data_IF_736607039219
#
_entry.id   IF_736607039219
#
_cell.length_a   1.000
_cell.length_b   1.000
_cell.length_c   1.000
_cell.angle_alpha   90.00
_cell.angle_beta   90.00
_cell.angle_gamma   90.00
#
_symmetry.space_group_name_H-M   'P 1'
#
loop_
_entity.id
_entity.type
_entity.pdbx_description
1 polymer ?
#
# COMPACT_ATOMS: atom_id res chain seq x y z
N UNK A 1 -5.69 20.57 26.02
CA UNK A 1 -4.38 20.27 26.33
C UNK A 1 -4.85 18.10 26.33
N UNK A 2 -3.56 17.92 24.75
CA UNK A 2 -4.23 16.62 24.97
C UNK A 2 -3.66 14.98 25.68
N UNK A 3 -3.93 14.03 26.05
CA UNK A 3 -3.70 13.09 26.76
C UNK A 3 -2.62 12.88 26.94
N UNK A 4 -1.53 12.53 25.55
CA UNK A 4 0.04 12.84 25.38
C UNK A 4 0.77 13.81 26.53
N UNK A 5 0.25 14.75 26.78
CA UNK A 5 1.14 15.93 27.41
C UNK A 5 0.95 15.26 28.56
N UNK A 6 0.09 14.26 29.33
CA UNK A 6 0.12 14.15 31.10
C UNK A 6 0.83 12.65 31.34
N UNK A 7 1.63 12.15 30.04
CA UNK A 7 2.44 10.81 30.28
C UNK A 7 3.50 11.10 30.55
N UNK A 8 4.43 10.54 31.21
CA UNK A 8 5.86 10.21 31.82
C UNK A 8 6.50 10.44 30.40
N UNK A 9 7.80 11.43 30.17
CA UNK A 9 8.80 11.61 28.80
C UNK A 9 9.15 10.29 28.23
N UNK A 10 9.17 8.87 28.80
CA UNK A 10 9.82 7.76 27.73
C UNK A 10 8.19 7.16 27.27
N UNK A 11 7.39 7.57 28.36
CA UNK A 11 6.04 6.61 27.45
C UNK A 11 5.23 7.46 26.35
N UNK A 12 5.31 9.11 26.41
CA UNK A 12 4.87 9.86 25.14
C UNK A 12 6.07 9.64 24.41
N UNK A 13 7.60 9.61 24.31
CA UNK A 13 8.06 9.44 23.27
C UNK A 13 7.79 7.67 22.59
N UNK A 14 7.97 6.97 23.14
CA UNK A 14 7.11 5.47 22.67
C UNK A 14 6.40 5.36 21.94
N UNK A 15 4.89 6.41 22.27
CA UNK A 15 3.63 6.15 21.58
C UNK A 15 3.98 7.16 20.10
N UNK A 16 5.04 7.92 20.35
CA UNK A 16 5.15 8.91 19.30
C UNK A 16 5.70 8.16 18.02
N UNK A 17 6.90 7.46 18.59
CA UNK A 17 6.98 6.32 17.39
C UNK A 17 6.32 5.47 17.42
N UNK A 18 5.19 4.44 17.97
CA UNK A 18 4.49 3.91 17.22
C UNK A 18 3.54 4.61 16.17
N UNK A 19 3.12 5.67 16.94
CA UNK A 19 1.95 6.70 16.20
C UNK A 19 3.12 6.86 14.51
N UNK A 20 4.33 6.97 14.45
CA UNK A 20 4.83 7.50 13.33
C UNK A 20 5.22 6.16 12.55
N UNK A 21 5.27 4.81 13.16
CA UNK A 21 4.95 4.03 12.02
C UNK A 21 3.65 3.83 11.84
N UNK A 22 3.07 4.15 12.69
CA UNK A 22 1.45 3.31 12.24
C UNK A 22 0.89 4.24 10.80
N UNK A 23 1.41 5.94 10.99
CA UNK A 23 1.14 6.85 9.60
C UNK A 23 2.04 5.91 8.70
N UNK A 24 3.17 5.46 8.45
CA UNK A 24 3.65 5.56 7.68
C UNK A 24 3.43 4.48 6.77
N UNK A 25 2.65 3.50 7.57
CA UNK A 25 2.52 2.17 6.75
C UNK A 25 0.67 2.00 6.59
N UNK A 26 -0.31 2.90 7.36
CA UNK A 26 -1.37 3.17 7.16
C UNK A 26 -2.00 3.96 6.88
N UNK A 27 -1.04 5.58 7.01
CA UNK A 27 -1.53 6.87 6.19
C UNK A 27 -2.44 6.50 4.98
N UNK A 28 -2.09 6.05 4.13
CA UNK A 28 -2.40 5.81 2.70
C UNK A 28 -3.78 5.54 2.46
N UNK A 29 -4.26 4.95 3.99
CA UNK A 29 -5.30 3.96 3.41
C UNK A 29 -6.25 4.59 4.99
N UNK A 30 -5.90 5.57 5.49
CA UNK A 30 -6.24 5.89 6.51
C UNK A 30 -8.11 6.86 6.28
N UNK A 31 -8.46 6.57 5.15
CA UNK A 31 -9.98 7.41 5.30
C UNK A 31 -10.67 6.12 4.36
N UNK A 32 -9.85 4.97 3.72
CA UNK A 32 -10.71 4.18 2.81
C UNK A 32 -11.65 3.38 4.42
N UNK A 33 -13.14 3.08 3.81
CA UNK A 33 -14.25 2.99 4.55
C UNK A 33 -14.21 1.66 4.51
N UNK A 34 -13.74 1.29 3.45
CA UNK A 34 -14.29 -0.12 3.01
C UNK A 34 -13.43 -0.69 1.86
N UNK A 35 -13.37 -1.95 1.24
CA UNK A 35 -12.34 -2.52 0.56
C UNK A 35 -12.39 -1.21 -0.56
N UNK A 36 -10.95 -1.59 -1.52
CA UNK A 36 -11.01 -0.37 -2.87
C UNK A 36 -11.83 -1.56 -4.03
N UNK A 37 -12.35 -0.56 -5.02
CA UNK A 37 -13.11 -1.00 -6.21
C UNK A 37 -11.94 -1.59 -7.29
N UNK A 38 -11.03 -0.70 -7.30
CA UNK A 38 -9.47 -1.00 -8.27
C UNK A 38 -8.75 -0.66 -7.17
N UNK A 39 -7.55 -1.60 -7.63
CA UNK A 39 -6.29 -1.53 -6.78
C UNK A 39 -5.20 -0.95 -8.18
N UNK A 40 -4.13 0.05 -8.08
CA UNK A 40 -3.24 0.15 -9.53
C UNK A 40 -2.12 -0.16 -8.12
N UNK A 41 -1.16 -0.92 -9.07
CA UNK A 41 -0.03 -1.85 -8.45
C UNK A 41 1.27 -1.31 -9.56
N UNK A 42 2.27 -0.24 -9.03
CA UNK A 42 3.66 -0.20 -9.68
C UNK A 42 5.18 -1.29 -9.41
N UNK A 43 5.30 -1.89 -10.31
CA UNK A 43 6.39 -2.77 -10.00
C UNK A 43 5.35 -3.71 -8.99
N UNK A 44 5.17 -4.94 -9.93
CA UNK A 44 4.98 -6.53 -9.32
C UNK A 44 6.10 -7.17 -8.60
N UNK A 45 7.18 -6.94 -9.16
CA UNK A 45 7.92 -7.93 -8.65
C UNK A 45 8.56 -7.46 -7.09
N UNK A 46 8.54 -6.01 -6.59
CA UNK A 46 8.60 -5.41 -5.19
C UNK A 46 7.42 -5.94 -4.41
N UNK A 47 6.10 -5.52 -5.37
CA UNK A 47 4.81 -5.69 -4.46
C UNK A 47 4.06 -6.85 -4.93
N UNK A 48 4.70 -8.30 -5.00
CA UNK A 48 3.83 -9.61 -5.45
C UNK A 48 2.76 -9.73 -4.35
N UNK A 49 3.16 -9.63 -2.56
CA UNK A 49 2.15 -9.84 -2.12
C UNK A 49 0.68 -8.90 -2.70
N UNK A 50 1.51 -7.48 -2.57
CA UNK A 50 -0.57 -6.91 -2.90
C UNK A 50 -1.48 -7.44 -3.80
N UNK A 51 -0.42 -7.87 -4.71
CA UNK A 51 -0.96 -8.87 -6.03
C UNK A 51 -1.71 -9.75 -5.68
N UNK A 52 -1.05 -10.74 -4.88
CA UNK A 52 -1.96 -12.01 -3.89
C UNK A 52 -3.32 -11.54 -3.63
N UNK A 53 -3.13 -11.06 -2.68
CA UNK A 53 -4.04 -9.89 -1.57
C UNK A 53 -5.38 -9.55 -2.62
N UNK A 54 -4.70 -8.79 -3.32
CA UNK A 54 -6.07 -8.76 -4.56
C UNK A 54 -6.61 -9.54 -5.18
N UNK A 55 -6.03 -10.89 -5.63
CA UNK A 55 -5.90 -11.65 -6.46
C UNK A 55 -7.12 -12.58 -5.61
N UNK A 56 -7.21 -12.59 -4.01
CA UNK A 56 -7.66 -13.37 -2.94
C UNK A 56 -9.37 -12.62 -2.54
N UNK A 57 -8.94 -11.38 -2.64
CA UNK A 57 -10.21 -10.44 -2.50
C UNK A 57 -10.90 -10.50 -3.89
N UNK A 58 -10.63 -10.92 -5.28
CA UNK A 58 -11.21 -10.71 -6.22
C UNK A 58 -11.29 -9.07 -6.64
N UNK A 59 -10.29 -8.02 -6.24
CA UNK A 59 -10.45 -6.69 -6.72
C UNK A 59 -9.56 -6.93 -8.10
N UNK A 60 -10.27 -5.59 -9.16
CA UNK A 60 -9.70 -5.65 -9.93
C UNK A 60 -8.42 -5.17 -9.87
N UNK A 61 -7.44 -5.45 -10.65
CA UNK A 61 -5.81 -4.60 -10.01
C UNK A 61 -5.38 -4.34 -11.86
N UNK A 62 -5.03 -2.99 -11.73
CA UNK A 62 -4.01 -2.62 -12.76
C UNK A 62 -2.86 -2.91 -12.57
N UNK A 63 -1.57 -2.93 -13.48
CA UNK A 63 -0.57 -3.17 -12.79
C UNK A 63 0.38 -2.59 -13.67
N UNK A 64 1.32 -1.44 -13.47
CA UNK A 64 2.72 -0.88 -14.55
C UNK A 64 3.81 -2.16 -14.33
N UNK A 65 3.93 -3.09 -15.19
CA UNK A 65 4.67 -3.71 -15.31
C UNK A 65 6.22 -3.96 -16.10
N UNK A 66 7.14 -3.89 -15.93
CA UNK A 66 8.59 -4.11 -17.24
C UNK A 66 8.51 -5.08 -18.01
N UNK A 67 9.20 -5.21 -19.13
CA UNK A 67 9.00 -6.09 -20.11
C UNK A 67 9.64 -7.44 -19.75
N UNK A 68 10.23 -7.49 -18.85
CA UNK A 68 10.83 -9.05 -18.41
C UNK A 68 9.87 -9.41 -17.20
N UNK A 69 8.57 -9.65 -17.02
CA UNK A 69 8.36 -10.41 -15.96
C UNK A 69 6.70 -10.78 -16.69
N UNK A 70 6.47 -11.81 -17.15
CA UNK A 70 5.21 -12.55 -17.58
C UNK A 70 3.90 -12.15 -16.41
N UNK A 71 2.74 -11.83 -17.13
CA UNK A 71 1.51 -11.35 -16.10
C UNK A 71 1.09 -12.86 -15.73
N UNK A 72 0.23 -12.41 -14.48
CA UNK A 72 -0.78 -13.33 -13.73
C UNK A 72 -1.94 -12.87 -14.78
N UNK A 73 -2.99 -13.46 -14.72
CA UNK A 73 -4.17 -14.19 -16.07
C UNK A 73 -4.82 -12.74 -15.59
N UNK A 74 -5.02 -11.97 -15.00
CA UNK A 74 -6.14 -10.83 -14.06
C UNK A 74 -5.74 -9.41 -14.17
N UNK A 75 -4.70 -9.26 -14.69
CA UNK A 75 -3.74 -7.74 -14.64
C UNK A 75 -3.94 -7.32 -16.22
N UNK A 76 -4.57 -5.74 -15.86
CA UNK A 76 -4.62 -5.22 -16.95
C UNK A 76 -3.12 -4.27 -17.46
N UNK A 77 -2.53 -4.71 -18.33
CA UNK A 77 -1.06 -4.51 -18.70
C UNK A 77 -1.51 -2.68 -19.20
N UNK A 78 -1.08 -1.83 -18.60
CA UNK A 78 -0.31 -0.98 -19.42
C UNK A 78 1.15 -0.87 -19.70
N UNK A 79 1.36 -0.93 -21.07
CA UNK A 79 2.87 -1.19 -21.31
C UNK A 79 3.22 0.24 -21.51
N UNK A 80 4.52 0.53 -20.56
CA UNK A 80 4.94 2.08 -20.48
C UNK A 80 5.34 2.62 -21.99
N UNK A 81 5.06 2.87 -22.40
CA UNK A 81 5.32 3.48 -23.77
C UNK A 81 6.51 4.46 -24.03
N UNK A 82 7.37 3.92 -23.05
CA UNK A 82 9.03 4.69 -22.76
C UNK A 82 10.07 4.17 -23.71
N UNK A 83 10.03 4.24 -25.28
CA UNK A 83 11.22 4.16 -25.61
C UNK A 83 11.21 5.79 -26.63
N UNK A 84 12.18 6.53 -25.90
CA UNK A 84 12.81 7.40 -26.83
C UNK A 84 13.79 6.71 -27.58
#
# INVERSE_FOLDING_TARGET
MGRLNRLPKRDAAMLKRQLSRLQTYLGGIKYMTGLPDIVIIVDQQEEYTALRECITLGIPTICLIDTNVIPISQIFRFRQMMTL
#
